data_IF_974175721306
#
_entry.id   IF_974175721306
#
_cell.length_a   1.000
_cell.length_b   1.000
_cell.length_c   1.000
_cell.angle_alpha   90.00
_cell.angle_beta   90.00
_cell.angle_gamma   90.00
#
_symmetry.space_group_name_H-M   'P 1'
#
loop_
_entity.id
_entity.type
_entity.pdbx_description
1 polymer ?
#
# COMPACT_ATOMS: atom_id res chain seq x y z
N UNK A 1 -8.81 -16.03 3.16
CA UNK A 1 -7.96 -15.19 1.90
C UNK A 1 -8.62 -15.34 0.90
N UNK A 2 -8.80 -14.75 0.02
CA UNK A 2 -9.22 -14.43 -1.55
C UNK A 2 -8.28 -15.21 -2.54
N UNK A 3 -8.75 -16.06 -2.99
CA UNK A 3 -8.14 -17.01 -4.62
C UNK A 3 -8.88 -16.61 -6.01
N UNK A 4 -8.44 -15.79 -6.65
CA UNK A 4 -8.63 -15.60 -7.76
C UNK A 4 -8.43 -16.96 -9.01
N UNK A 5 -9.05 -17.32 -9.52
CA UNK A 5 -8.98 -18.81 -10.07
C UNK A 5 -9.36 -18.28 -11.74
N UNK A 6 -8.43 -18.57 -12.70
CA UNK A 6 -8.89 -18.04 -14.16
C UNK A 6 -8.87 -19.08 -15.09
N UNK A 7 -10.27 -19.86 -15.62
CA UNK A 7 -10.29 -20.62 -16.83
C UNK A 7 -9.84 -20.11 -18.10
N UNK A 8 -8.59 -20.78 -18.78
CA UNK A 8 -8.31 -20.49 -20.30
C UNK A 8 -8.59 -20.37 -21.40
N UNK A 9 -9.62 -21.52 -21.04
CA UNK A 9 -10.56 -22.59 -22.27
C UNK A 9 -12.27 -22.55 -22.11
N UNK A 10 -12.92 -22.68 -23.20
CA UNK A 10 -14.35 -23.11 -22.82
C UNK A 10 -14.63 -24.26 -22.13
N UNK A 11 -15.79 -24.25 -21.34
CA UNK A 11 -15.52 -25.80 -20.78
C UNK A 11 -16.61 -25.39 -19.21
N UNK A 12 -17.02 -27.09 -18.77
CA UNK A 12 -17.19 -27.23 -17.35
C UNK A 12 -15.93 -27.51 -16.53
N UNK A 13 -16.01 -26.32 -15.81
CA UNK A 13 -14.88 -26.49 -14.59
C UNK A 13 -15.57 -26.22 -13.05
N UNK A 14 -14.57 -27.32 -12.18
CA UNK A 14 -15.04 -27.97 -10.74
C UNK A 14 -14.46 -27.14 -10.17
N UNK A 15 -14.75 -26.06 -9.49
CA UNK A 15 -13.72 -25.19 -7.93
C UNK A 15 -14.27 -26.18 -6.65
N UNK A 16 -13.31 -26.81 -6.62
CA UNK A 16 -13.26 -26.98 -4.68
C UNK A 16 -11.98 -26.37 -3.70
N UNK A 17 -13.54 -25.56 -2.68
CA UNK A 17 -12.54 -24.44 -1.78
C UNK A 17 -12.56 -26.20 -0.73
N UNK A 18 -11.56 -25.93 0.23
CA UNK A 18 -11.68 -26.44 1.19
C UNK A 18 -10.41 -25.69 2.28
N UNK A 19 -11.43 -25.48 3.81
CA UNK A 19 -11.30 -24.98 4.87
C UNK A 19 -10.83 -26.11 5.55
N UNK A 20 -9.37 -25.56 6.18
CA UNK A 20 -8.78 -26.76 7.02
C UNK A 20 -8.14 -26.36 8.45
N UNK A 21 -8.61 -26.70 9.61
CA UNK A 21 -8.48 -25.74 11.00
C UNK A 21 -8.29 -27.29 11.96
N UNK A 22 -6.60 -27.77 11.70
CA UNK A 22 -6.59 -29.05 12.82
C UNK A 22 -7.27 -29.99 11.90
N UNK A 23 -8.19 -31.11 12.73
CA UNK A 23 -8.57 -31.89 12.26
C UNK A 23 -10.05 -31.70 11.15
N UNK A 24 -10.58 -30.73 11.49
CA UNK A 24 -11.52 -29.94 10.85
C UNK A 24 -11.48 -29.97 9.70
N UNK A 25 -12.12 -29.67 8.78
CA UNK A 25 -12.47 -29.60 7.12
C UNK A 25 -13.75 -29.60 6.90
N UNK A 26 -13.63 -28.97 6.07
CA UNK A 26 -14.88 -28.15 5.50
C UNK A 26 -14.63 -27.57 3.89
N UNK A 27 -15.82 -28.43 2.99
CA UNK A 27 -15.21 -28.43 1.76
C UNK A 27 -16.35 -27.79 0.76
N UNK A 28 -16.63 -27.02 -0.05
CA UNK A 28 -17.57 -26.46 -1.19
C UNK A 28 -17.49 -26.58 -2.37
N UNK A 29 -18.12 -26.84 -3.37
CA UNK A 29 -17.81 -27.22 -4.76
C UNK A 29 -18.69 -26.31 -5.14
N UNK A 30 -18.33 -25.50 -6.61
CA UNK A 30 -19.07 -24.82 -7.49
C UNK A 30 -18.97 -25.12 -8.61
N UNK A 31 -19.89 -25.00 -9.91
CA UNK A 31 -19.31 -25.46 -11.21
C UNK A 31 -19.29 -24.06 -12.26
N UNK A 32 -18.38 -23.79 -12.78
CA UNK A 32 -18.39 -22.38 -13.82
C UNK A 32 -18.54 -22.90 -15.11
N UNK A 33 -19.23 -22.34 -15.77
CA UNK A 33 -19.19 -23.23 -17.47
C UNK A 33 -18.45 -21.91 -17.73
N UNK A 34 -17.78 -21.92 -18.91
CA UNK A 34 -17.05 -20.79 -19.68
C UNK A 34 -17.06 -21.05 -20.99
N UNK A 35 -18.03 -20.02 -21.48
CA UNK A 35 -18.69 -19.83 -23.26
C UNK A 35 -17.67 -19.88 -23.98
N UNK A 36 -17.45 -20.70 -25.02
CA UNK A 36 -16.93 -20.13 -26.20
C UNK A 36 -16.88 -18.58 -27.09
N UNK A 37 -15.78 -17.91 -27.30
CA UNK A 37 -16.33 -16.34 -27.64
C UNK A 37 -17.08 -16.45 -28.82
N UNK A 38 -18.35 -15.26 -29.13
CA UNK A 38 -18.68 -15.20 -29.87
C UNK A 38 -17.99 -14.94 -31.08
N UNK A 39 -18.15 -15.77 -32.37
CA UNK A 39 -17.82 -15.62 -33.75
C UNK A 39 -17.43 -13.98 -34.07
N UNK A 40 -15.99 -13.73 -34.61
CA UNK A 40 -16.01 -12.37 -35.34
C UNK A 40 -15.11 -11.52 -33.92
N UNK A 41 -15.27 -11.76 -32.89
CA UNK A 41 -14.15 -11.46 -31.53
C UNK A 41 -12.89 -11.84 -31.34
N UNK A 42 -12.41 -10.74 -30.91
CA UNK A 42 -11.24 -11.82 -30.23
C UNK A 42 -10.60 -11.47 -28.69
N UNK A 43 -10.08 -12.13 -27.79
CA UNK A 43 -9.71 -12.04 -26.36
C UNK A 43 -9.04 -11.33 -26.43
N UNK A 44 -8.81 -9.84 -25.56
CA UNK A 44 -8.33 -8.96 -24.77
C UNK A 44 -7.38 -9.16 -23.68
N UNK A 45 -6.31 -9.84 -23.34
CA UNK A 45 -5.73 -10.04 -22.15
C UNK A 45 -5.11 -9.43 -21.53
N UNK A 46 -5.35 -8.43 -20.45
CA UNK A 46 -4.24 -7.71 -19.66
C UNK A 46 -3.76 -8.16 -18.42
N UNK A 47 -2.58 -8.34 -18.33
CA UNK A 47 -1.84 -9.28 -17.12
C UNK A 47 -1.63 -7.99 -16.52
N UNK A 48 -1.31 -7.83 -15.22
CA UNK A 48 -1.43 -6.98 -14.18
C UNK A 48 -0.36 -7.14 -13.51
N UNK A 49 1.14 -6.53 -12.80
CA UNK A 49 2.10 -7.23 -12.24
C UNK A 49 2.54 -6.20 -10.92
N UNK A 50 2.00 -5.77 -9.84
CA UNK A 50 2.53 -4.64 -9.08
C UNK A 50 3.60 -4.92 -8.41
N UNK A 51 4.83 -4.13 -7.77
CA UNK A 51 6.02 -4.43 -7.25
C UNK A 51 5.83 -2.91 -5.95
N UNK A 52 6.08 -3.12 -5.02
CA UNK A 52 6.42 -2.06 -3.72
C UNK A 52 6.74 -2.78 -2.76
N UNK A 53 6.83 -1.58 -1.60
CA UNK A 53 7.01 -1.54 -0.14
C UNK A 53 5.38 -1.95 0.59
N UNK A 54 5.48 -3.40 0.88
CA UNK A 54 4.52 -3.73 2.39
C UNK A 54 4.91 -3.05 3.24
N UNK A 55 3.95 -2.06 3.88
CA UNK A 55 3.84 -1.01 5.57
C UNK A 55 2.87 -2.15 6.61
N UNK A 56 3.40 -2.93 7.25
CA UNK A 56 2.68 -3.22 8.71
C UNK A 56 3.10 -2.14 9.44
N UNK A 57 1.88 -1.96 9.97
CA UNK A 57 1.91 -1.02 11.40
C UNK A 57 1.11 -1.80 12.59
N UNK A 58 1.76 -1.20 13.42
CA UNK A 58 1.26 -1.78 14.81
C UNK A 58 1.52 -0.58 15.70
N UNK A 59 0.55 -0.88 17.05
CA UNK A 59 0.69 0.25 17.50
C UNK A 59 0.99 -0.66 19.30
N UNK A 60 2.27 0.20 20.27
CA UNK A 60 2.70 -0.17 21.06
C UNK A 60 2.72 0.85 22.03
N UNK A 61 2.37 0.22 23.33
CA UNK A 61 1.94 1.61 24.48
C UNK A 61 3.82 1.68 24.81
N UNK A 62 4.68 3.17 25.42
CA UNK A 62 5.80 2.73 25.73
C UNK A 62 5.59 3.62 27.24
N UNK A 63 6.54 3.83 28.22
CA UNK A 63 6.40 5.23 28.90
C UNK A 63 7.89 5.75 29.57
N UNK A 64 8.25 6.62 29.46
CA UNK A 64 9.28 7.50 29.82
C UNK A 64 9.14 7.66 31.72
N UNK A 65 10.03 6.68 32.71
CA UNK A 65 10.11 7.26 33.89
C UNK A 65 11.46 7.46 34.34
N UNK A 66 11.58 8.25 35.30
CA UNK A 66 12.71 8.58 35.77
C UNK A 66 12.57 9.30 37.42
N UNK A 67 13.89 8.96 38.13
CA UNK A 67 13.65 9.32 39.88
C UNK A 67 14.52 10.20 39.76
N UNK A 68 13.85 11.76 40.96
CA UNK A 68 15.53 12.65 41.33
C UNK A 68 16.23 11.04 41.76
N UNK A 69 17.72 11.14 42.02
CA UNK A 69 18.58 10.44 42.60
C UNK A 69 19.07 11.12 44.10
N UNK A 70 18.83 10.25 45.29
CA UNK A 70 18.81 10.94 47.00
C UNK A 70 20.08 11.46 46.80
N UNK A 71 21.39 11.18 46.24
CA UNK A 71 22.80 11.40 46.24
C UNK A 71 22.99 12.63 45.78
N UNK A 72 22.31 13.28 44.50
CA UNK A 72 22.59 14.32 43.64
C UNK A 72 22.46 15.67 45.01
N UNK A 73 23.55 16.20 44.64
CA UNK A 73 23.12 17.51 45.38
C UNK A 73 23.27 18.68 45.17
N UNK A 74 22.87 18.81 43.97
CA UNK A 74 22.60 20.12 42.87
C UNK A 74 20.92 19.48 43.29
N UNK A 75 19.86 20.84 43.37
CA UNK A 75 18.38 21.04 43.02
C UNK A 75 17.85 20.36 41.64
N UNK A 76 18.57 20.34 40.99
CA UNK A 76 18.95 19.63 39.55
C UNK A 76 19.42 18.93 38.85
N UNK A 77 18.76 17.90 38.75
CA UNK A 77 18.93 16.44 37.95
C UNK A 77 18.77 16.31 36.69
N UNK A 78 19.43 16.73 35.46
CA UNK A 78 19.56 16.28 34.09
C UNK A 78 19.14 15.14 33.91
N UNK A 79 18.68 14.30 33.06
CA UNK A 79 18.26 12.85 32.81
C UNK A 79 18.18 12.89 31.34
N UNK A 80 18.68 11.29 30.99
CA UNK A 80 18.28 10.87 29.47
C UNK A 80 17.39 9.36 29.56
N UNK A 81 16.64 9.25 28.73
CA UNK A 81 15.74 8.07 28.54
C UNK A 81 15.58 7.71 27.44
N UNK A 82 15.49 6.28 26.77
CA UNK A 82 15.42 5.94 25.61
C UNK A 82 14.60 4.77 25.32
N UNK A 83 13.67 4.27 24.26
CA UNK A 83 12.84 3.59 23.96
C UNK A 83 13.26 3.16 22.55
N UNK A 84 13.51 1.89 22.42
CA UNK A 84 14.13 0.96 20.82
C UNK A 84 12.45 0.60 20.64
N UNK A 85 13.08 1.09 19.12
CA UNK A 85 11.65 0.21 18.20
C UNK A 85 11.93 -1.66 18.18
N UNK A 86 11.00 -1.94 18.39
CA UNK A 86 11.05 -3.53 17.94
C UNK A 86 11.89 -4.54 17.15
N UNK A 87 12.69 -5.22 16.65
CA UNK A 87 13.58 -5.77 15.88
C UNK A 87 12.43 -5.94 14.77
N UNK A 88 13.50 -5.19 13.60
CA UNK A 88 12.64 -5.24 11.93
C UNK A 88 11.91 -4.29 11.96
N UNK A 89 11.43 -3.07 12.74
CA UNK A 89 10.46 -1.93 12.98
C UNK A 89 11.14 -0.43 13.36
N UNK A 90 10.81 0.43 12.41
CA UNK A 90 11.14 1.50 13.19
C UNK A 90 9.85 2.48 13.66
N UNK A 91 10.24 3.19 13.87
CA UNK A 91 9.28 4.50 14.74
C UNK A 91 8.27 5.41 13.29
N UNK A 92 7.22 5.10 12.74
CA UNK A 92 6.65 5.55 12.12
C UNK A 92 5.70 6.95 12.31
N UNK A 93 5.14 6.84 13.87
CA UNK A 93 5.05 8.24 14.84
C UNK A 93 4.94 7.83 16.05
N UNK A 94 5.23 9.19 16.77
CA UNK A 94 5.42 9.18 18.21
C UNK A 94 4.57 9.81 18.14
N UNK A 95 3.40 9.41 19.42
CA UNK A 95 2.33 10.09 20.12
C UNK A 95 2.10 10.51 21.83
N UNK A 96 2.10 11.47 22.02
CA UNK A 96 1.62 11.46 23.50
C UNK A 96 0.14 11.82 23.58
N UNK A 97 -0.60 11.68 24.53
CA UNK A 97 -1.69 12.35 24.91
C UNK A 97 -1.70 12.75 25.83
N UNK A 98 -2.30 14.15 25.95
CA UNK A 98 -2.57 14.91 27.23
C UNK A 98 -3.66 14.82 28.30
N UNK A 99 -3.55 14.95 29.55
CA UNK A 99 -4.69 15.05 30.21
C UNK A 99 -5.92 16.06 29.61
N UNK A 100 -5.66 16.96 28.83
CA UNK A 100 -6.99 17.28 27.99
C UNK A 100 -7.89 16.32 27.02
N UNK A 101 -7.03 15.83 26.41
CA UNK A 101 -7.29 14.45 25.38
C UNK A 101 -6.89 15.04 24.47
N UNK A 102 -6.08 16.36 24.05
CA UNK A 102 -5.24 16.41 22.60
C UNK A 102 -3.68 15.10 22.54
N UNK A 103 -3.84 14.79 21.57
CA UNK A 103 -2.96 14.21 20.86
C UNK A 103 -1.87 14.89 20.16
N UNK A 104 -0.46 15.09 20.74
CA UNK A 104 0.73 15.30 20.63
C UNK A 104 1.79 14.59 19.94
N UNK A 105 1.49 15.00 18.62
CA UNK A 105 2.39 13.90 17.33
C UNK A 105 3.71 14.20 17.07
N UNK A 106 4.69 12.96 16.61
CA UNK A 106 6.37 13.78 16.15
C UNK A 106 6.00 13.48 14.84
N UNK A 107 5.33 12.55 14.79
CA UNK A 107 5.17 12.97 13.01
C UNK A 107 6.64 12.62 11.96
N UNK A 108 7.09 13.35 10.80
CA UNK A 108 7.94 12.97 10.38
C UNK A 108 9.12 13.76 10.69
N UNK A 109 8.49 14.46 12.15
CA UNK A 109 10.37 15.28 12.63
C UNK A 109 10.72 14.46 13.20
N UNK A 110 11.84 15.11 13.46
CA UNK A 110 13.05 14.59 14.16
C UNK A 110 13.44 15.00 15.46
N UNK A 111 12.53 16.01 15.82
CA UNK A 111 12.80 16.38 17.27
C UNK A 111 11.01 17.06 17.93
N UNK A 112 10.98 17.37 19.01
CA UNK A 112 9.73 17.92 19.75
C UNK A 112 9.94 18.42 21.21
N UNK A 113 9.49 19.40 21.15
CA UNK A 113 9.96 20.32 22.33
C UNK A 113 8.26 19.43 22.85
N UNK A 114 8.50 19.43 24.14
CA UNK A 114 7.04 19.09 25.14
C UNK A 114 6.79 20.00 26.24
N UNK A 115 6.08 20.72 26.31
CA UNK A 115 5.92 21.20 27.62
C UNK A 115 5.17 20.56 28.60
N UNK A 116 6.10 20.41 29.85
CA UNK A 116 5.77 20.07 30.81
C UNK A 116 4.62 20.17 31.28
N UNK A 117 4.00 21.48 31.55
CA UNK A 117 2.57 21.93 32.29
C UNK A 117 1.84 21.15 31.18
N UNK A 118 1.69 21.11 30.55
CA UNK A 118 0.47 20.21 29.58
C UNK A 118 0.62 18.99 30.01
N UNK A 119 1.58 18.31 30.25
CA UNK A 119 1.73 17.00 30.91
C UNK A 119 1.05 16.33 32.79
N UNK A 120 1.20 18.28 33.27
CA UNK A 120 1.18 18.12 34.65
C UNK A 120 2.05 17.78 35.24
N UNK A 121 3.52 17.85 34.86
CA UNK A 121 4.75 17.63 35.36
C UNK A 121 5.41 18.80 36.26
N UNK A 122 5.01 19.01 37.28
CA UNK A 122 5.67 20.57 37.70
C UNK A 122 6.75 20.28 38.55
N UNK A 123 7.25 18.86 38.34
CA UNK A 123 9.01 18.92 39.12
C UNK A 123 9.80 18.85 37.60
N UNK A 124 9.33 19.13 36.42
CA UNK A 124 10.12 18.65 35.34
C UNK A 124 10.48 19.82 34.51
N UNK A 125 11.60 19.82 34.06
CA UNK A 125 11.36 21.10 32.58
C UNK A 125 12.54 20.48 31.40
N UNK A 126 12.23 21.64 30.60
CA UNK A 126 13.18 21.55 29.57
C UNK A 126 13.29 20.17 28.71
N UNK A 127 11.95 19.52 28.51
CA UNK A 127 11.40 18.29 27.74
C UNK A 127 11.92 18.13 26.28
N UNK A 128 12.82 17.26 25.71
CA UNK A 128 13.14 17.61 24.11
C UNK A 128 12.89 15.90 24.12
N UNK A 129 12.13 15.38 23.12
CA UNK A 129 12.08 14.09 22.16
C UNK A 129 12.64 14.36 21.12
N UNK A 130 13.50 13.42 20.93
CA UNK A 130 13.91 13.19 19.44
C UNK A 130 14.21 11.66 19.32
N UNK A 131 14.28 11.56 18.03
CA UNK A 131 14.30 10.30 17.20
C UNK A 131 15.50 10.41 16.27
N UNK A 132 16.27 8.82 16.52
CA UNK A 132 17.65 8.57 15.29
C UNK A 132 17.01 8.71 13.95
N UNK A 133 18.21 9.13 13.02
CA UNK A 133 18.05 9.08 11.85
C UNK A 133 17.64 7.72 11.14
N UNK A 134 17.62 7.00 11.42
CA UNK A 134 16.78 5.36 11.36
C UNK A 134 15.72 5.23 11.42
N UNK A 135 15.53 5.95 12.82
CA UNK A 135 14.30 5.92 13.44
C UNK A 135 13.89 4.41 14.53
N UNK A 136 14.87 4.27 15.15
CA UNK A 136 15.02 3.21 15.66
C UNK A 136 15.11 3.60 17.39
N UNK A 137 15.61 4.36 17.29
CA UNK A 137 15.86 5.44 19.08
C UNK A 137 15.10 6.32 19.61
N UNK A 138 14.27 6.06 20.37
CA UNK A 138 13.12 7.42 20.50
C UNK A 138 14.72 8.25 22.16
N UNK A 139 14.58 9.59 22.57
CA UNK A 139 15.44 9.82 23.11
C UNK A 139 14.66 10.93 23.80
N UNK A 140 14.45 10.99 24.98
CA UNK A 140 13.87 11.69 25.85
C UNK A 140 14.95 12.39 26.82
N UNK A 141 15.11 13.65 26.95
CA UNK A 141 16.13 14.61 27.82
C UNK A 141 15.06 15.22 28.51
N UNK A 142 15.64 15.51 29.70
CA UNK A 142 14.59 16.85 30.31
C UNK A 142 15.46 17.19 32.09
N UNK A 143 14.64 17.92 32.46
CA UNK A 143 15.59 18.04 34.08
C UNK A 143 14.43 17.63 34.87
N UNK A 144 14.65 16.92 36.14
CA UNK A 144 14.02 16.88 37.03
C UNK A 144 14.59 18.50 38.56
N UNK A 145 13.45 18.59 38.90
CA UNK A 145 13.97 19.78 40.08
C UNK A 145 13.31 19.51 41.66
N UNK A 146 14.03 19.22 42.13
CA UNK A 146 13.40 18.93 43.59
C UNK A 146 13.28 20.54 44.54
N UNK A 147 12.49 20.49 45.38
CA UNK A 147 12.22 21.39 46.20
C UNK A 147 12.86 21.73 47.55
N UNK A 148 12.68 22.74 47.77
CA UNK A 148 13.25 23.00 49.12
C UNK A 148 13.01 21.71 50.14
N UNK A 149 11.65 21.34 50.42
CA UNK A 149 10.93 20.84 51.32
C UNK A 149 11.56 19.55 50.78
N UNK A 150 11.82 19.23 49.79
CA UNK A 150 12.31 17.73 49.57
C UNK A 150 13.73 17.23 50.13
N UNK A 151 14.22 18.19 49.53
CA UNK A 151 15.92 18.50 50.11
C UNK A 151 15.82 18.45 51.82
N UNK A 152 14.86 18.72 52.34
CA UNK A 152 14.53 18.54 53.86
C UNK A 152 13.61 17.44 54.27
N UNK A 153 13.85 16.51 53.46
CA UNK A 153 12.85 15.44 53.46
C UNK A 153 11.41 15.47 54.21
N UNK A 154 10.90 16.78 54.06
CA UNK A 154 9.32 16.94 53.81
C UNK A 154 8.43 17.07 52.91
N UNK A 155 9.28 16.15 52.20
CA UNK A 155 8.37 16.16 50.44
C UNK A 155 9.19 15.09 49.93
N UNK A 156 8.31 14.27 49.22
CA UNK A 156 8.93 12.97 48.24
C UNK A 156 10.23 13.73 47.43
N UNK A 157 10.90 13.03 46.63
CA UNK A 157 12.02 13.10 45.29
C UNK A 157 11.07 13.22 44.25
N UNK A 158 11.29 14.10 43.25
CA UNK A 158 10.53 14.28 41.91
C UNK A 158 10.87 13.01 41.59
N UNK A 159 9.41 12.61 40.72
CA UNK A 159 9.30 11.77 39.75
C UNK A 159 8.56 11.95 38.42
N UNK A 160 9.07 11.60 37.31
CA UNK A 160 8.58 11.94 35.85
C UNK A 160 8.36 10.44 35.45
N UNK A 161 7.05 10.14 35.06
CA UNK A 161 6.34 9.45 34.30
C UNK A 161 5.44 9.78 33.00
N UNK A 162 5.57 9.39 31.98
CA UNK A 162 5.41 10.11 30.33
C UNK A 162 5.09 8.71 29.93
N UNK A 163 3.55 8.30 29.66
CA UNK A 163 3.47 7.45 28.45
C UNK A 163 3.35 7.96 26.95
N UNK A 164 3.30 6.99 25.98
CA UNK A 164 3.72 7.24 25.10
C UNK A 164 3.34 6.11 24.19
N UNK A 165 2.50 6.39 23.39
CA UNK A 165 2.13 5.80 21.95
C UNK A 165 2.76 5.35 21.06
N UNK A 166 3.92 4.40 20.50
CA UNK A 166 4.60 3.90 19.28
C UNK A 166 4.29 3.63 18.42
N UNK A 167 3.96 4.06 17.16
CA UNK A 167 3.30 3.85 15.88
C UNK A 167 4.28 3.26 15.18
N UNK A 168 4.91 2.01 15.26
CA UNK A 168 5.84 1.17 14.79
C UNK A 168 5.48 0.50 12.93
N UNK A 169 6.53 0.45 12.32
CA UNK A 169 6.28 0.35 11.05
C UNK A 169 7.25 -0.44 10.29
N UNK A 170 6.94 -1.78 9.60
CA UNK A 170 7.45 -2.86 9.24
C UNK A 170 7.91 -2.48 7.94
N UNK A 171 8.63 -2.25 6.95
CA UNK A 171 8.71 -1.86 5.34
C UNK A 171 9.72 -3.20 5.01
N UNK A 172 9.12 -3.75 3.72
CA UNK A 172 9.43 -4.81 3.18
C UNK A 172 9.17 -5.23 1.65
N UNK A 173 10.14 -5.04 0.92
CA UNK A 173 9.69 -5.32 -0.56
C UNK A 173 8.29 -6.17 -0.57
N UNK A 174 8.00 -6.01 -2.20
CA UNK A 174 6.63 -6.85 -2.03
C UNK A 174 6.39 -6.99 -3.26
N UNK A 175 5.75 -8.09 -3.82
CA UNK A 175 5.80 -8.13 -5.82
C UNK A 175 4.24 -9.12 -5.67
N UNK A 176 3.36 -8.57 -6.40
CA UNK A 176 2.23 -9.16 -6.89
C UNK A 176 2.54 -10.38 -8.24
N UNK A 177 2.09 -11.64 -8.22
CA UNK A 177 2.13 -11.62 -9.51
C UNK A 177 0.86 -11.04 -10.60
N UNK A 178 1.09 -11.34 -11.92
CA UNK A 178 0.27 -11.11 -12.60
C UNK A 178 -0.68 -11.77 -12.86
N UNK A 179 -1.36 -10.62 -12.21
CA UNK A 179 -3.22 -10.99 -12.32
C UNK A 179 -4.01 -10.35 -13.87
N UNK A 180 -4.49 -11.59 -14.27
CA UNK A 180 -5.35 -11.52 -15.51
C UNK A 180 -6.15 -11.15 -15.29
N UNK A 181 -6.66 -9.97 -16.20
CA UNK A 181 -8.00 -9.30 -16.67
C UNK A 181 -8.60 -9.63 -18.18
N UNK A 182 -9.48 -10.29 -18.45
CA UNK A 182 -9.82 -10.43 -19.48
C UNK A 182 -11.35 -9.77 -19.75
N UNK A 183 -11.49 -9.73 -21.28
CA UNK A 183 -12.47 -9.11 -22.03
C UNK A 183 -12.62 -9.49 -23.79
N UNK A 184 -14.23 -9.30 -23.91
CA UNK A 184 -14.56 -9.98 -25.36
C UNK A 184 -14.42 -8.66 -26.31
N UNK A 185 -13.44 -8.46 -27.37
CA UNK A 185 -13.47 -7.45 -28.02
C UNK A 185 -14.06 -7.62 -29.30
N UNK A 186 -14.59 -7.08 -29.93
CA UNK A 186 -15.67 -7.72 -31.52
C UNK A 186 -14.83 -7.08 -32.79
N UNK A 187 -14.52 -7.89 -33.38
CA UNK A 187 -13.40 -7.44 -34.57
C UNK A 187 -14.67 -5.94 -35.64
N UNK A 188 -14.17 -4.92 -36.04
CA UNK A 188 -14.35 -4.08 -36.24
C UNK A 188 -15.03 -5.13 -38.23
N UNK A 189 -16.04 -4.44 -38.44
CA UNK A 189 -16.96 -4.82 -39.95
C UNK A 189 -17.48 -3.22 -40.26
N UNK A 190 -17.46 -2.73 -41.52
CA UNK A 190 -17.99 -1.83 -42.00
C UNK A 190 -18.17 -1.01 -41.45
N UNK A 191 -16.40 0.09 -41.25
CA UNK A 191 -16.23 1.40 -40.94
C UNK A 191 -16.27 1.58 -39.18
N UNK A 192 -17.10 0.68 -38.61
CA UNK A 192 -17.58 0.94 -37.36
C UNK A 192 -15.82 0.60 -36.64
N UNK A 193 -16.02 1.39 -35.69
CA UNK A 193 -14.83 0.90 -34.28
C UNK A 193 -15.23 0.35 -33.90
N UNK A 194 -14.30 -0.79 -32.66
CA UNK A 194 -14.82 -1.56 -31.39
C UNK A 194 -14.10 -1.28 -30.35
N UNK A 195 -15.01 -1.22 -28.98
CA UNK A 195 -14.63 -0.47 -28.07
C UNK A 195 -14.42 -2.11 -26.75
N UNK A 196 -13.76 -2.01 -25.88
CA UNK A 196 -13.85 -2.74 -24.73
C UNK A 196 -12.91 -2.38 -23.32
N UNK A 197 -13.62 -2.16 -22.80
CA UNK A 197 -12.85 -2.09 -21.09
C UNK A 197 -12.81 -2.92 -20.16
N UNK A 198 -11.35 -2.67 -19.79
CA UNK A 198 -10.69 -4.09 -18.59
C UNK A 198 -10.37 -2.87 -17.96
N UNK A 199 -11.01 -3.51 -16.44
CA UNK A 199 -10.94 -2.93 -14.98
C UNK A 199 -10.35 -3.98 -14.65
N UNK A 200 -9.43 -2.92 -13.97
CA UNK A 200 -8.04 -2.40 -13.28
C UNK A 200 -8.19 -3.46 -11.69
N UNK A 201 -7.33 -3.94 -11.37
CA UNK A 201 -7.45 -5.15 -10.07
C UNK A 201 -6.87 -3.66 -8.90
N UNK A 202 -7.19 -3.78 -8.21
CA UNK A 202 -7.01 -2.74 -6.99
C UNK A 202 -5.49 -2.76 -6.33
N UNK A 203 -5.06 -1.90 -5.94
CA UNK A 203 -3.89 -2.13 -5.49
C UNK A 203 -3.87 -2.08 -3.98
N UNK A 204 -2.92 -3.27 -3.59
CA UNK A 204 -2.76 -3.95 -2.01
C UNK A 204 -2.69 -2.06 -1.16
N UNK A 205 -3.67 -2.69 -0.32
CA UNK A 205 -4.01 -0.83 0.92
C UNK A 205 -2.89 -0.71 1.39
N UNK A 206 -1.93 -1.63 1.78
CA UNK A 206 -0.83 -1.91 3.05
C UNK A 206 0.30 -1.62 1.80
N UNK A 207 0.15 -1.60 0.97
CA UNK A 207 1.59 -0.80 0.03
C UNK A 207 1.78 0.26 -0.85
N UNK A 208 2.89 0.69 -0.02
CA UNK A 208 3.61 2.25 -0.67
C UNK A 208 4.93 2.23 -1.99
N UNK A 209 5.41 3.14 -2.21
CA UNK A 209 5.82 3.47 -3.64
C UNK A 209 5.67 1.98 -5.08
N UNK A 210 4.20 1.80 -4.99
CA UNK A 210 4.09 0.78 -6.09
C UNK A 210 4.31 1.50 -7.32
N UNK A 211 4.97 0.19 -7.68
CA UNK A 211 4.88 0.70 -9.06
C UNK A 211 4.47 -0.77 -10.16
N UNK A 212 3.35 -0.08 -10.72
CA UNK A 212 2.45 -1.30 -11.53
C UNK A 212 3.21 -1.59 -13.22
N UNK A 213 3.21 -2.49 -13.40
CA UNK A 213 3.65 -2.90 -14.61
C UNK A 213 2.30 -3.40 -15.43
N UNK A 214 1.78 -3.51 -16.85
CA UNK A 214 1.44 -3.99 -17.96
C UNK A 214 1.77 -5.03 -18.91
N UNK A 215 1.07 -6.00 -19.35
CA UNK A 215 1.35 -6.52 -20.62
C UNK A 215 -0.67 -7.09 -20.83
N UNK A 216 -0.62 -6.35 -22.40
CA UNK A 216 -1.93 -6.56 -23.31
C UNK A 216 -1.34 -7.53 -24.31
N UNK A 217 -2.57 -7.97 -24.26
CA UNK A 217 -2.47 -8.92 -25.09
C UNK A 217 -4.06 -9.29 -25.97
N UNK A 218 -3.69 -9.16 -27.19
CA UNK A 218 -5.20 -9.83 -28.28
C UNK A 218 -5.00 -11.20 -28.60
N UNK A 219 -5.90 -12.13 -28.42
CA UNK A 219 -5.67 -13.53 -28.36
C UNK A 219 -6.96 -14.03 -29.60
N UNK A 220 -6.62 -14.45 -30.53
CA UNK A 220 -7.65 -15.62 -31.13
C UNK A 220 -7.95 -17.07 -30.42
N UNK A 221 -8.33 -17.82 -29.72
CA UNK A 221 -8.80 -18.79 -28.90
C UNK A 221 -6.98 -18.45 -27.58
N UNK A 222 -6.29 -19.57 -28.34
CA UNK A 222 -4.73 -19.35 -27.14
C UNK A 222 -4.00 -18.68 -28.20
N UNK A 223 -3.89 -18.47 -29.40
CA UNK A 223 -2.77 -17.88 -30.06
C UNK A 223 -2.94 -16.01 -29.88
N UNK A 224 -1.77 -15.81 -29.43
CA UNK A 224 -1.40 -14.22 -29.39
C UNK A 224 -1.32 -13.50 -31.08
N UNK A 225 -2.16 -12.98 -31.00
CA UNK A 225 -1.87 -12.03 -32.36
C UNK A 225 -1.39 -10.63 -32.22
N UNK A 226 -1.28 -10.12 -31.15
CA UNK A 226 -0.87 -8.94 -30.70
C UNK A 226 -0.32 -9.05 -29.43
N UNK A 227 0.34 -8.44 -28.93
CA UNK A 227 1.26 -7.82 -27.40
C UNK A 227 1.64 -6.80 -27.16
N UNK A 228 1.51 -6.19 -26.53
CA UNK A 228 2.41 -4.90 -25.68
C UNK A 228 2.59 -4.97 -24.09
N UNK A 229 3.96 -4.24 -23.96
CA UNK A 229 3.77 -4.21 -22.43
C UNK A 229 3.67 -2.52 -21.74
N UNK A 230 3.24 -1.65 -22.93
CA UNK A 230 2.54 -0.44 -22.40
C UNK A 230 1.29 0.26 -22.96
N UNK A 231 1.30 0.91 -22.48
CA UNK A 231 -0.53 1.23 -23.10
C UNK A 231 -0.35 1.45 -25.54
N UNK A 232 -0.93 0.99 -25.80
CA UNK A 232 -0.66 1.50 -27.12
C UNK A 232 -0.70 2.72 -27.44
N UNK A 233 -0.46 3.74 -28.61
CA UNK A 233 -1.12 4.52 -29.06
C UNK A 233 -1.42 4.37 -30.61
N UNK A 234 -0.77 3.33 -31.31
CA UNK A 234 -1.08 2.81 -32.43
C UNK A 234 -0.87 1.75 -32.76
N UNK A 235 -0.88 0.65 -32.43
CA UNK A 235 -0.46 -0.89 -32.65
C UNK A 235 -1.07 -1.30 -33.93
N UNK A 236 -0.64 -1.93 -35.08
CA UNK A 236 -0.85 -2.66 -35.63
C UNK A 236 -1.06 -4.13 -35.49
N UNK A 237 -2.82 -4.61 -35.90
CA UNK A 237 -3.12 -5.86 -35.80
C UNK A 237 -3.09 -6.29 -37.44
N UNK A 238 -2.92 -7.50 -37.35
CA UNK A 238 -3.29 -8.42 -38.92
C UNK A 238 -4.08 -9.53 -37.99
N UNK A 239 -4.92 -9.32 -38.71
CA UNK A 239 -6.45 -10.74 -38.18
C UNK A 239 -7.05 -10.88 -39.76
N UNK A 240 -6.87 -11.73 -40.53
CA UNK A 240 -8.05 -12.83 -41.51
C UNK A 240 -7.77 -11.89 -42.44
N UNK A 241 -6.52 -11.31 -42.59
CA UNK A 241 -6.16 -10.81 -43.74
C UNK A 241 -6.52 -9.46 -44.16
N UNK A 242 -6.79 -8.50 -42.74
CA UNK A 242 -7.21 -7.42 -42.72
C UNK A 242 -6.37 -6.52 -41.55
N UNK A 243 -6.10 -5.24 -41.83
CA UNK A 243 -5.67 -4.61 -41.04
C UNK A 243 -5.96 -3.84 -39.76
N UNK A 244 -5.74 -3.75 -38.37
CA UNK A 244 -6.52 -2.84 -37.54
C UNK A 244 -5.87 -2.07 -36.99
N UNK A 245 -5.77 -0.84 -36.18
CA UNK A 245 -5.51 0.00 -35.73
C UNK A 245 -6.01 -0.30 -33.83
N UNK A 246 -5.20 -0.67 -33.09
CA UNK A 246 -4.96 -0.50 -31.90
C UNK A 246 -4.34 0.21 -31.37
N UNK A 247 -5.76 1.09 -30.44
CA UNK A 247 -5.17 2.07 -29.40
C UNK A 247 -5.90 1.63 -27.85
N UNK A 248 -5.15 2.50 -26.94
CA UNK A 248 -6.06 2.06 -25.45
C UNK A 248 -5.64 3.56 -24.69
N UNK A 249 -6.61 3.74 -23.70
CA UNK A 249 -6.52 4.71 -22.98
C UNK A 249 -6.36 4.03 -21.67
N UNK A 250 -5.56 4.81 -20.67
CA UNK A 250 -5.85 4.49 -19.36
C UNK A 250 -6.17 5.74 -18.13
N UNK A 251 -7.44 4.96 -17.77
CA UNK A 251 -7.73 5.83 -16.59
C UNK A 251 -7.33 5.07 -15.13
N UNK A 252 -8.00 6.11 -13.67
CA UNK A 252 -7.46 5.18 -12.79
C UNK A 252 -7.92 3.62 -11.96
N UNK A 253 -9.32 3.55 -12.84
CA UNK A 253 -10.07 2.13 -12.62
C UNK A 253 -9.63 1.12 -13.90
N UNK A 254 -9.51 1.49 -15.16
CA UNK A 254 -10.13 1.26 -16.34
C UNK A 254 -9.17 1.41 -17.17
N UNK A 255 -8.53 0.47 -18.41
CA UNK A 255 -8.08 0.52 -19.63
C UNK A 255 -9.30 0.50 -20.59
N UNK A 256 -9.52 1.35 -21.66
CA UNK A 256 -10.30 1.24 -22.56
C UNK A 256 -9.41 1.08 -24.00
N UNK A 257 -9.60 -0.36 -24.61
CA UNK A 257 -9.24 -1.03 -25.59
C UNK A 257 -10.48 -0.34 -27.31
N UNK A 258 -9.10 0.48 -27.93
CA UNK A 258 -10.34 0.56 -29.31
C UNK A 258 -9.27 -0.09 -30.24
N UNK A 259 -10.42 -0.52 -31.49
CA UNK A 259 -9.78 -1.38 -32.27
C UNK A 259 -10.62 -0.83 -33.58
N UNK A 260 -10.07 -0.71 -34.72
CA UNK A 260 -10.41 0.15 -35.84
C UNK A 260 -10.20 -0.30 -36.99
N UNK A 261 -10.74 -0.56 -38.41
CA UNK A 261 -9.66 -1.27 -39.17
C UNK A 261 -9.07 -0.15 -40.20
N UNK A 262 -8.10 -0.79 -40.30
CA UNK A 262 -7.16 0.57 -40.79
C UNK A 262 -7.32 0.36 -42.77
N UNK A 263 -7.94 1.22 -43.43
CA UNK A 263 -8.74 0.97 -44.73
C UNK A 263 -7.46 1.73 -45.06
N UNK A 264 -7.01 1.35 -46.14
CA UNK A 264 -6.15 2.40 -47.33
C UNK A 264 -6.18 3.48 -47.69
N UNK A 265 -5.77 4.42 -47.62
CA UNK A 265 -6.29 5.95 -48.63
C UNK A 265 -6.68 5.22 -49.59
N UNK A 266 -7.88 5.99 -49.73
CA UNK A 266 -8.80 5.71 -50.75
C UNK A 266 -8.14 6.83 -51.93
N UNK A 267 -7.04 6.83 -52.79
CA UNK A 267 -6.59 7.62 -53.84
C UNK A 267 -7.46 8.69 -54.38
N UNK A 268 -7.44 10.30 -54.29
CA UNK A 268 -8.70 11.05 -54.57
C UNK A 268 -8.41 10.45 -56.54
N UNK A 269 -9.63 10.52 -56.74
CA UNK A 269 -9.87 10.59 -58.39
C UNK A 269 -9.67 11.32 -59.01
N UNK A 270 -8.89 11.70 -59.95
CA UNK A 270 -8.09 12.73 -60.63
C UNK A 270 -9.74 12.89 -61.14
N UNK A 271 -10.40 14.40 -61.12
CA UNK A 271 -11.44 15.03 -61.71
C UNK A 271 -11.01 15.35 -63.45
N UNK A 272 -11.56 14.75 -63.90
CA UNK A 272 -11.51 15.24 -66.10
C UNK A 272 -12.46 16.32 -66.27
#
# INVERSE_FOLDING_TARGET
QERMVTFQKPGGYVIKLAAVNGLEHDQKTEIVNVLEPPEGTVTALLTISDSGINVEKTNRNGTFSTTFLPEHSDPVFPFERQLAARPNFTFGDVRFQTPSGEILRLGQKNQMVLDPGVFKLQSVRNLLLTISADRKILRLTGELVRSEDASLGKAPLPTMTLPVELVEERRTPATRSGVPVATTLAIPSNGQSSVASLVLPSLPQDWVEVQRKIRLELRDETTTLWQETKIPSNGLLTFQTKRFLISATKSAEQIRIDLVENQPETKPTPNN
#
